data_IF_082553239853
#
_entry.id   IF_082553239853
#
_cell.length_a   1.000
_cell.length_b   1.000
_cell.length_c   1.000
_cell.angle_alpha   90.00
_cell.angle_beta   90.00
_cell.angle_gamma   90.00
#
_symmetry.space_group_name_H-M   'P 1'
#
loop_
_entity.id
_entity.type
_entity.pdbx_description
1 polymer ?
#
# COMPACT_ATOMS: atom_id res chain seq x y z
N UNK A 1 16.88 3.32 7.87
CA UNK A 1 15.58 2.98 7.82
C UNK A 1 15.79 2.34 6.35
N UNK A 2 14.97 0.44 6.78
CA UNK A 2 15.29 0.19 5.59
C UNK A 2 13.78 -0.77 5.71
N UNK A 3 13.01 -1.38 4.50
CA UNK A 3 11.68 -1.69 4.10
C UNK A 3 12.41 -2.76 3.26
N UNK A 4 12.00 -4.04 3.31
CA UNK A 4 11.72 -5.23 2.24
C UNK A 4 10.69 -5.26 1.76
N UNK A 5 10.65 -5.59 0.72
CA UNK A 5 9.41 -5.38 -0.01
C UNK A 5 9.67 -7.11 -1.03
N UNK A 6 8.44 -7.94 -0.88
CA UNK A 6 8.56 -9.01 -1.58
C UNK A 6 9.12 -9.03 -3.24
N UNK A 7 9.84 -9.62 -3.81
CA UNK A 7 10.33 -9.47 -5.13
C UNK A 7 8.96 -9.42 -6.16
N UNK A 8 7.63 -10.09 -5.98
CA UNK A 8 6.87 -9.95 -6.65
C UNK A 8 5.41 -9.50 -6.49
N UNK A 9 5.80 -8.07 -5.66
CA UNK A 9 4.61 -7.18 -5.65
C UNK A 9 4.55 -6.05 -6.79
N UNK A 10 3.22 -6.52 -7.72
CA UNK A 10 2.38 -5.53 -8.57
C UNK A 10 2.54 -4.36 -7.55
N UNK A 11 3.28 -3.09 -7.45
CA UNK A 11 2.62 -2.09 -6.72
C UNK A 11 1.69 -1.04 -7.60
N UNK A 12 1.90 -1.42 -8.79
CA UNK A 12 0.66 -0.58 -9.30
C UNK A 12 -0.91 -1.77 -10.12
N UNK A 13 -0.84 -2.74 -9.46
CA UNK A 13 -2.40 -3.01 -9.60
C UNK A 13 -3.18 -2.63 -9.05
N UNK A 14 -4.50 -2.55 -9.51
CA UNK A 14 -5.68 -1.87 -8.96
C UNK A 14 -6.03 -2.96 -7.52
N UNK A 15 -6.63 -2.06 -6.24
CA UNK A 15 -6.84 -2.87 -5.21
C UNK A 15 -7.47 -4.12 -5.61
N UNK A 16 -8.81 -4.60 -6.49
CA UNK A 16 -9.04 -5.81 -6.96
C UNK A 16 -8.69 -6.41 -7.33
N UNK A 17 -7.41 -6.50 -7.72
CA UNK A 17 -6.60 -7.44 -8.62
C UNK A 17 -5.02 -7.66 -7.11
N UNK A 18 -4.94 -6.26 -6.41
CA UNK A 18 -3.46 -6.38 -5.68
C UNK A 18 -3.65 -7.74 -5.04
N UNK A 19 -2.79 -8.34 -4.86
CA UNK A 19 -1.86 -9.64 -3.65
C UNK A 19 -1.69 -8.88 -2.32
N UNK A 20 -2.12 -9.34 -1.43
CA UNK A 20 -1.60 -9.13 0.34
C UNK A 20 0.01 -8.58 0.20
N UNK A 21 0.24 -7.98 0.65
CA UNK A 21 1.55 -7.54 0.68
C UNK A 21 2.38 -7.68 2.19
N UNK A 22 3.12 -8.11 2.57
CA UNK A 22 4.24 -8.37 4.08
C UNK A 22 4.93 -7.82 3.70
N UNK A 23 5.39 -6.67 4.13
CA UNK A 23 6.34 -5.62 4.90
C UNK A 23 7.63 -6.32 6.08
N UNK A 24 8.76 -6.03 5.64
CA UNK A 24 9.07 -6.10 6.86
C UNK A 24 10.35 -5.14 7.08
N UNK A 25 10.42 -4.61 8.24
CA UNK A 25 10.69 -2.94 8.33
C UNK A 25 11.50 -2.79 9.81
N UNK A 26 12.69 -2.31 9.47
CA UNK A 26 13.82 -2.30 10.71
C UNK A 26 13.21 -0.95 11.56
N UNK A 27 13.30 -1.48 12.39
CA UNK A 27 13.00 -0.17 13.61
C UNK A 27 14.32 0.87 14.07
N UNK A 28 14.17 1.90 14.35
CA UNK A 28 14.55 2.83 14.83
C UNK A 28 14.49 3.47 16.36
N UNK A 29 15.88 3.24 17.14
CA UNK A 29 15.51 3.85 18.24
C UNK A 29 14.90 5.38 18.65
N UNK A 30 13.74 5.24 19.47
CA UNK A 30 13.55 6.82 19.86
C UNK A 30 14.60 7.63 20.41
N UNK A 31 15.10 8.88 19.73
CA UNK A 31 16.26 9.32 20.75
C UNK A 31 15.64 9.78 22.04
N UNK A 32 13.93 10.03 22.48
CA UNK A 32 13.76 10.53 24.01
C UNK A 32 13.30 9.13 25.02
N UNK A 33 13.50 7.99 24.55
CA UNK A 33 13.33 6.43 25.28
C UNK A 33 13.87 5.45 24.65
N UNK A 34 14.98 5.22 25.33
CA UNK A 34 16.14 4.19 25.49
C UNK A 34 15.34 3.08 25.28
N UNK A 35 14.13 2.53 25.46
CA UNK A 35 13.62 0.95 25.33
C UNK A 35 12.36 1.23 24.23
N UNK A 36 12.52 2.68 23.77
CA UNK A 36 11.33 2.91 22.55
C UNK A 36 12.13 2.80 21.27
N UNK A 37 10.89 2.00 20.48
CA UNK A 37 11.31 1.82 18.93
C UNK A 37 10.44 2.08 18.00
N UNK A 38 10.45 3.18 17.29
CA UNK A 38 9.71 3.25 15.73
C UNK A 38 9.79 2.79 14.47
N UNK A 39 9.17 3.20 13.77
CA UNK A 39 9.29 2.92 12.34
C UNK A 39 8.29 3.61 11.94
N UNK A 40 7.97 3.74 10.30
CA UNK A 40 7.35 4.72 9.58
C UNK A 40 7.41 4.53 8.03
N UNK A 41 5.99 3.95 7.60
CA UNK A 41 5.73 3.50 6.47
C UNK A 41 4.59 4.49 5.91
N UNK A 42 4.91 4.87 4.62
CA UNK A 42 4.19 6.12 3.98
C UNK A 42 3.60 4.90 3.01
N UNK A 43 2.26 5.23 3.08
CA UNK A 43 1.21 4.43 3.05
C UNK A 43 0.70 5.32 1.82
N UNK A 44 0.66 5.19 0.01
CA UNK A 44 0.04 5.87 -0.81
C UNK A 44 -1.46 5.12 -1.29
N UNK A 45 -2.19 5.08 -1.03
CA UNK A 45 -3.65 4.77 -1.50
C UNK A 45 -4.19 4.77 -2.89
N UNK A 46 -3.78 4.70 -4.10
CA UNK A 46 -4.66 4.53 -5.17
C UNK A 46 -5.53 3.49 -5.83
N UNK A 47 -6.33 3.70 -7.10
CA UNK A 47 -7.01 2.61 -7.69
C UNK A 47 -8.15 2.25 -6.95
N UNK A 48 -8.97 2.82 -5.91
CA UNK A 48 -10.13 1.78 -5.68
C UNK A 48 -11.06 2.36 -5.98
N UNK A 49 -11.81 1.02 -6.31
CA UNK A 49 -13.16 1.00 -6.90
C UNK A 49 -14.30 2.05 -6.68
N UNK A 50 -15.10 2.91 -7.17
CA UNK A 50 -16.09 3.18 -6.96
C UNK A 50 -16.92 2.52 -5.65
N UNK A 51 -17.35 3.12 -4.82
CA UNK A 51 -18.24 2.70 -3.65
C UNK A 51 -19.76 2.81 -4.40
N UNK A 52 -21.14 2.09 -3.82
CA UNK A 52 -22.15 2.27 -3.73
C UNK A 52 -22.81 2.88 -2.77
N UNK A 53 -23.50 4.19 -2.69
CA UNK A 53 -23.51 5.45 -1.60
C UNK A 53 -22.47 5.98 -1.52
N UNK A 54 -22.39 6.83 -0.28
CA UNK A 54 -20.69 7.72 -0.16
C UNK A 54 -20.08 7.29 0.95
N UNK A 55 -20.20 6.25 0.95
CA UNK A 55 -19.10 5.27 1.74
C UNK A 55 -17.91 5.36 1.40
N UNK A 56 -17.01 5.04 2.04
CA UNK A 56 -15.39 5.45 1.88
C UNK A 56 -15.38 4.15 1.69
N UNK A 57 -13.92 3.41 1.19
CA UNK A 57 -13.43 2.13 1.05
C UNK A 57 -12.13 2.12 2.40
N UNK A 58 -12.51 1.09 3.20
CA UNK A 58 -11.79 0.74 4.03
C UNK A 58 -10.40 -0.16 3.95
N UNK A 59 -9.90 0.45 4.28
CA UNK A 59 -8.47 -0.81 4.34
C UNK A 59 -7.58 -1.02 5.71
N UNK A 60 -8.18 -2.41 5.75
CA UNK A 60 -7.61 -2.81 7.17
C UNK A 60 -5.96 -3.09 7.23
N UNK A 61 -5.10 -2.14 8.55
CA UNK A 61 -3.79 -2.98 8.63
C UNK A 61 -3.90 -3.48 9.75
N UNK A 62 -3.22 -4.84 9.54
CA UNK A 62 -3.36 -5.80 10.92
C UNK A 62 -2.03 -5.57 11.38
N UNK A 63 -2.71 -6.08 12.60
CA UNK A 63 -1.44 -5.73 13.80
C UNK A 63 -0.13 -6.59 13.53
N UNK A 64 0.89 -5.40 13.77
CA UNK A 64 3.00 -5.89 13.20
C UNK A 64 2.57 -7.14 14.18
N UNK A 65 3.80 -8.15 13.32
CA UNK A 65 4.34 -8.91 13.71
C UNK A 65 6.00 -8.40 14.53
N UNK A 66 6.15 -8.12 15.63
CA UNK A 66 7.52 -7.79 16.61
C UNK A 66 8.19 -9.00 16.31
N UNK A 67 9.36 -8.74 15.41
CA UNK A 67 10.66 -9.99 15.42
C UNK A 67 11.85 -9.31 16.31
N UNK A 68 12.76 -10.23 16.61
CA UNK A 68 14.02 -10.32 17.24
C UNK A 68 14.91 -11.05 16.69
N UNK A 69 16.22 -10.30 16.59
CA UNK A 69 17.53 -10.99 16.38
C UNK A 69 18.42 -11.72 17.11
N UNK A 70 18.20 -12.85 17.71
CA UNK A 70 18.73 -13.49 18.81
C UNK A 70 19.88 -13.87 18.44
N UNK A 71 21.23 -12.43 17.85
CA UNK A 71 22.27 -13.23 17.30
C UNK A 71 23.48 -12.98 18.44
N UNK A 72 22.68 -12.19 19.63
CA UNK A 72 23.74 -11.76 20.75
C UNK A 72 23.10 -12.51 21.83
N UNK A 73 23.89 -13.42 23.08
CA UNK A 73 23.83 -14.03 24.13
C UNK A 73 22.61 -13.54 24.67
N UNK A 74 22.92 -12.73 25.33
CA UNK A 74 22.00 -11.78 26.79
C UNK A 74 20.65 -11.54 26.09
N UNK A 75 19.78 -11.96 24.84
CA UNK A 75 18.56 -11.70 24.64
C UNK A 75 17.54 -13.12 24.02
N UNK A 76 18.99 -14.26 24.37
CA UNK A 76 18.45 -15.46 24.04
C UNK A 76 17.07 -15.89 24.63
N UNK A 77 16.73 -15.49 25.84
CA UNK A 77 16.06 -15.73 26.94
C UNK A 77 14.16 -15.71 26.72
N UNK A 78 14.55 -14.03 25.48
CA UNK A 78 13.50 -13.82 25.07
C UNK A 78 13.17 -14.49 24.11
N UNK A 79 13.90 -15.39 23.10
CA UNK A 79 13.79 -15.02 22.16
C UNK A 79 12.95 -16.72 22.29
N UNK A 80 11.40 -16.88 21.45
CA UNK A 80 10.33 -18.03 21.27
C UNK A 80 10.69 -18.56 20.34
N UNK A 81 9.96 -19.30 19.46
CA UNK A 81 10.07 -20.35 18.58
C UNK A 81 10.55 -19.43 16.92
N UNK A 82 11.16 -20.31 16.46
CA UNK A 82 12.17 -19.55 15.29
C UNK A 82 11.09 -18.98 14.05
N UNK A 83 11.08 -18.08 13.79
CA UNK A 83 10.41 -17.64 12.80
C UNK A 83 11.42 -17.84 10.79
N UNK A 84 10.79 -18.20 10.52
CA UNK A 84 11.11 -18.80 9.14
C UNK A 84 11.14 -18.15 8.29
N UNK A 85 11.85 -16.41 8.19
CA UNK A 85 11.66 -15.19 7.78
C UNK A 85 13.25 -14.98 7.63
N UNK A 86 14.32 -15.23 6.48
CA UNK A 86 15.33 -14.82 5.94
C UNK A 86 15.10 -13.15 5.78
N UNK A 87 15.99 -12.62 6.54
CA UNK A 87 16.06 -11.02 6.16
C UNK A 87 17.32 -10.85 6.88
N UNK A 88 17.36 -9.98 6.14
CA UNK A 88 19.09 -9.42 6.80
C UNK A 88 19.18 -8.38 8.21
N UNK A 89 20.40 -8.70 8.77
CA UNK A 89 20.28 -7.98 9.59
C UNK A 89 20.14 -6.70 10.11
N UNK A 90 20.73 -5.77 9.17
CA UNK A 90 20.65 -4.48 9.18
C UNK A 90 20.07 -4.13 6.95
N UNK A 91 20.15 -3.33 7.49
CA UNK A 91 19.53 -2.15 6.05
C UNK A 91 20.69 -2.22 5.14
N UNK A 92 22.46 -2.26 5.69
CA UNK A 92 23.51 -2.28 4.78
C UNK A 92 24.00 -3.92 4.66
N UNK A 93 23.56 -4.98 5.46
CA UNK A 93 24.60 -5.89 5.68
C UNK A 93 23.58 -7.11 5.06
N UNK A 94 24.38 -7.75 4.34
CA UNK A 94 23.90 -9.25 3.25
C UNK A 94 23.43 -10.24 3.92
N UNK A 95 24.37 -10.25 5.94
CA UNK A 95 24.16 -11.48 5.85
C UNK A 95 22.87 -11.67 6.59
N UNK A 96 22.15 -13.13 6.34
CA UNK A 96 20.78 -13.30 6.88
C UNK A 96 21.20 -13.82 8.54
N UNK A 97 20.20 -12.86 8.90
CA UNK A 97 20.27 -13.36 10.60
C UNK A 97 18.82 -14.09 10.97
N UNK A 98 18.77 -14.78 11.83
CA UNK A 98 17.35 -16.25 12.63
C UNK A 98 17.24 -15.06 13.45
N UNK A 99 15.71 -14.91 13.25
CA UNK A 99 14.37 -13.70 13.43
C UNK A 99 13.52 -14.65 14.18
N UNK A 100 13.46 -14.12 15.33
CA UNK A 100 12.20 -15.26 15.96
C UNK A 100 11.10 -14.25 16.84
N UNK A 101 9.79 -14.44 16.80
CA UNK A 101 8.97 -13.70 17.39
C UNK A 101 8.64 -13.87 19.05
N UNK A 102 7.76 -12.77 18.60
CA UNK A 102 8.26 -12.35 20.49
C UNK A 102 7.07 -12.06 20.55
N UNK A 103 6.61 -12.60 22.16
CA UNK A 103 5.08 -12.07 22.50
C UNK A 103 5.18 -10.72 22.80
N UNK A 104 4.05 -9.46 22.13
CA UNK A 104 4.05 -8.15 22.27
C UNK A 104 2.88 -8.20 22.68
N UNK A 105 2.65 -7.14 23.36
CA UNK A 105 0.84 -6.66 23.45
C UNK A 105 0.59 -5.77 21.78
N UNK A 106 -0.51 -6.58 21.42
CA UNK A 106 -0.69 -5.68 19.81
C UNK A 106 -1.44 -4.66 19.87
N UNK A 107 -1.24 -3.56 19.47
CA UNK A 107 -1.88 -2.32 19.56
C UNK A 107 -3.43 -2.69 19.67
N UNK A 108 -4.23 -2.08 20.50
CA UNK A 108 -5.69 -2.86 21.20
C UNK A 108 -6.54 -2.72 20.05
N UNK A 109 -6.24 -2.04 18.97
CA UNK A 109 -7.37 -2.11 17.59
C UNK A 109 -6.12 -2.35 16.44
N UNK A 110 -7.24 -2.99 15.26
CA UNK A 110 -6.66 -2.86 13.70
C UNK A 110 -7.01 -1.67 13.08
N UNK A 111 -5.63 -1.21 12.55
CA UNK A 111 -5.90 0.44 11.77
C UNK A 111 -6.49 0.53 11.06
N UNK A 112 -8.03 0.85 10.61
CA UNK A 112 -8.36 1.01 9.63
C UNK A 112 -8.37 2.34 9.05
N UNK A 113 -7.72 2.68 7.84
CA UNK A 113 -7.90 3.36 6.86
C UNK A 113 -8.80 3.90 6.17
N UNK A 114 -10.23 4.76 6.21
CA UNK A 114 -10.73 5.72 5.14
C UNK A 114 -10.05 5.70 4.21
N UNK A 115 -10.77 5.40 2.57
CA UNK A 115 -9.69 6.12 1.75
C UNK A 115 -11.14 6.71 0.94
N UNK A 116 -11.01 8.27 0.51
CA UNK A 116 -12.44 8.77 -0.21
C UNK A 116 -12.36 8.10 -1.46
N UNK A 117 -14.04 7.48 -2.57
CA UNK A 117 -13.89 6.64 -3.57
C UNK A 117 -14.82 7.49 -4.21
N UNK A 118 -15.08 7.04 -5.81
CA UNK A 118 -15.80 8.11 -6.33
C UNK A 118 -17.27 7.32 -5.98
N UNK A 119 -18.44 8.02 -6.59
CA UNK A 119 -19.64 7.56 -6.20
C UNK A 119 -20.17 6.21 -7.35
N UNK A 120 -20.44 5.41 -7.51
CA UNK A 120 -20.74 4.52 -8.72
C UNK A 120 -22.42 5.26 -9.61
N UNK A 121 -22.80 5.53 -8.68
CA UNK A 121 -24.36 6.45 -9.05
C UNK A 121 -23.69 7.31 -10.15
N UNK A 122 -22.80 8.13 -10.30
CA UNK A 122 -22.77 8.73 -10.85
C UNK A 122 -21.93 8.38 -12.77
N UNK A 123 -21.49 7.32 -12.40
CA UNK A 123 -20.94 6.21 -13.39
C UNK A 123 -22.20 6.73 -14.72
N UNK A 124 -23.22 6.43 -14.95
CA UNK A 124 -24.10 6.53 -16.32
C UNK A 124 -24.18 8.09 -16.51
N UNK A 125 -24.23 9.07 -15.65
CA UNK A 125 -24.13 10.83 -15.66
C UNK A 125 -23.01 10.54 -16.30
N UNK A 126 -21.92 10.69 -15.66
CA UNK A 126 -20.22 10.56 -16.42
C UNK A 126 -20.32 10.16 -17.76
N UNK A 127 -20.35 8.75 -17.97
CA UNK A 127 -20.47 8.33 -19.28
C UNK A 127 -21.33 9.18 -20.72
N UNK A 128 -22.66 9.38 -20.33
CA UNK A 128 -23.30 10.20 -21.01
C UNK A 128 -23.39 11.28 -21.38
N UNK A 129 -22.83 12.70 -20.49
CA UNK A 129 -22.10 13.80 -20.57
C UNK A 129 -20.75 14.03 -21.91
N UNK A 130 -19.90 12.60 -21.62
CA UNK A 130 -18.78 12.40 -21.40
C UNK A 130 -19.20 11.98 -23.10
N UNK A 131 -20.18 11.15 -23.75
CA UNK A 131 -20.57 11.01 -24.85
C UNK A 131 -20.73 11.73 -25.73
N UNK A 132 -21.43 12.48 -25.09
CA UNK A 132 -22.34 13.56 -26.50
C UNK A 132 -20.90 14.71 -26.22
N UNK A 133 -20.10 14.83 -24.96
CA UNK A 133 -19.48 16.41 -25.43
C UNK A 133 -18.34 15.76 -26.31
N UNK A 134 -17.96 14.27 -26.75
CA UNK A 134 -17.14 13.56 -27.41
C UNK A 134 -17.48 13.83 -28.95
N UNK A 135 -19.15 13.62 -29.31
CA UNK A 135 -19.66 12.88 -30.60
C UNK A 135 -19.83 14.89 -30.88
N UNK A 136 -20.38 15.93 -29.95
CA UNK A 136 -20.17 17.58 -30.61
C UNK A 136 -18.67 17.95 -30.56
N UNK A 137 -17.76 17.24 -30.13
CA UNK A 137 -16.57 17.86 -30.22
C UNK A 137 -15.89 17.35 -31.50
N UNK A 138 -16.13 15.94 -31.56
CA UNK A 138 -15.92 15.20 -33.36
C UNK A 138 -16.84 15.89 -34.23
N UNK A 139 -17.98 16.14 -33.92
CA UNK A 139 -19.20 16.57 -35.33
C UNK A 139 -18.30 17.74 -35.66
N UNK A 140 -18.05 19.11 -34.63
CA UNK A 140 -17.63 20.25 -34.75
C UNK A 140 -16.07 20.11 -35.82
N UNK A 141 -15.06 19.46 -35.37
CA UNK A 141 -14.25 18.98 -35.55
C UNK A 141 -14.01 18.72 -37.48
N UNK A 142 -15.12 17.35 -37.52
CA UNK A 142 -15.65 16.88 -38.89
C UNK A 142 -16.17 18.03 -39.74
N UNK A 143 -17.30 18.85 -39.47
CA UNK A 143 -17.55 20.06 -40.21
C UNK A 143 -16.71 21.07 -40.19
N UNK A 144 -15.48 21.75 -39.41
CA UNK A 144 -14.40 21.66 -39.66
C UNK A 144 -13.48 21.86 -40.95
N UNK A 145 -12.84 20.57 -40.78
CA UNK A 145 -12.38 19.71 -41.92
C UNK A 145 -13.17 19.69 -43.16
N UNK A 146 -14.44 19.30 -43.39
CA UNK A 146 -15.02 19.63 -44.43
C UNK A 146 -15.07 20.60 -45.03
N UNK A 147 -15.38 21.45 -44.21
CA UNK A 147 -15.85 22.92 -44.82
C UNK A 147 -14.17 23.79 -45.29
N UNK A 148 -12.88 23.51 -44.40
CA UNK A 148 -11.63 24.67 -44.97
C UNK A 148 -10.70 23.33 -44.97
N UNK A 149 -11.07 22.20 -45.39
CA UNK A 149 -9.73 21.09 -45.42
C UNK A 149 -9.48 21.07 -47.32
N UNK A 150 -8.19 21.83 -47.30
CA UNK A 150 -7.85 20.94 -49.37
C UNK A 150 -7.89 19.58 -48.87
N UNK A 151 -8.82 18.77 -49.19
CA UNK A 151 -8.47 16.97 -49.79
C UNK A 151 -7.73 17.33 -51.33
N UNK A 152 -6.28 17.23 -50.77
CA UNK A 152 -5.59 16.97 -52.04
C UNK A 152 -5.17 15.74 -52.85
#
# INVERSE_FOLDING_TARGET
QAVLIPAVTDVEAPEYLALDVQLVLSLDQDPRCSRCFRAAVPVHVRYHRPARHSQPASVVLHSPHVLLCCCHSHLAAQCWQPVEVGAPCSAEGNIPCQWHSTTHRPAQEELMLEVPVGLREHSPLVCAVTLLSTLLCASLILAATCKHGHFS
#
